data_IF_441496453761
#
_entry.id   IF_441496453761
#
_cell.length_a   1.000
_cell.length_b   1.000
_cell.length_c   1.000
_cell.angle_alpha   90.00
_cell.angle_beta   90.00
_cell.angle_gamma   90.00
#
_symmetry.space_group_name_H-M   'P 1'
#
loop_
_entity.id
_entity.type
_entity.pdbx_description
1 polymer ?
#
# COMPACT_ATOMS: atom_id res chain seq x y z
N UNK A 1 -20.95 10.40 14.59
CA UNK A 1 -20.61 11.02 15.23
C UNK A 1 -19.50 11.65 13.82
N UNK A 2 -19.46 12.79 12.98
CA UNK A 2 -19.53 13.91 13.44
C UNK A 2 -18.59 14.47 14.44
N UNK A 3 -17.49 15.76 14.53
CA UNK A 3 -17.63 16.97 13.71
C UNK A 3 -16.33 17.05 13.86
N UNK A 4 -15.59 17.77 12.52
CA UNK A 4 -15.72 19.36 12.11
C UNK A 4 -14.01 20.29 11.90
N UNK A 5 -13.57 20.77 11.00
CA UNK A 5 -13.16 22.43 11.29
C UNK A 5 -12.07 22.69 11.59
N UNK A 6 -11.16 23.74 10.92
CA UNK A 6 -11.04 24.92 10.73
C UNK A 6 -9.16 24.83 9.87
N UNK A 7 -9.72 25.23 8.47
CA UNK A 7 -9.25 26.86 8.37
C UNK A 7 -7.75 27.41 8.76
N UNK A 8 -6.82 28.48 8.63
CA UNK A 8 -6.64 29.47 9.23
C UNK A 8 -5.42 29.80 7.74
N UNK A 9 -5.89 31.24 6.98
CA UNK A 9 -5.07 32.00 6.44
C UNK A 9 -4.80 33.05 7.04
N UNK A 10 -2.95 33.25 7.06
CA UNK A 10 -2.32 34.12 7.96
C UNK A 10 -1.63 34.90 7.11
N UNK A 11 -2.31 36.25 7.25
CA UNK A 11 -1.15 37.83 6.45
C UNK A 11 -0.42 37.69 7.18
N UNK A 12 0.30 38.24 6.60
CA UNK A 12 1.37 39.08 7.66
C UNK A 12 1.43 40.43 7.01
N UNK A 13 1.01 41.35 6.47
CA UNK A 13 1.71 42.72 6.74
C UNK A 13 3.13 42.76 7.29
N UNK A 14 3.96 43.59 6.70
CA UNK A 14 5.00 44.41 7.37
C UNK A 14 5.06 45.92 6.91
N UNK A 15 5.05 47.00 7.90
CA UNK A 15 4.90 48.29 7.74
C UNK A 15 6.02 48.46 7.13
N UNK A 16 5.96 49.70 6.32
CA UNK A 16 6.41 51.06 6.31
C UNK A 16 7.27 51.85 7.70
N UNK A 17 8.54 52.09 7.23
CA UNK A 17 9.26 53.06 8.28
C UNK A 17 9.95 53.93 7.23
N UNK A 18 9.95 55.13 7.90
CA UNK A 18 10.38 56.22 6.91
C UNK A 18 12.01 56.26 7.70
N UNK A 19 13.10 56.11 7.08
CA UNK A 19 14.14 57.17 7.31
C UNK A 19 14.68 57.72 5.87
N UNK A 20 14.99 59.22 6.13
CA UNK A 20 15.37 59.99 5.73
C UNK A 20 16.34 59.81 5.30
N UNK A 21 17.18 60.35 4.56
CA UNK A 21 18.87 60.42 4.02
C UNK A 21 19.27 62.19 3.89
N UNK A 22 20.53 62.46 4.68
CA UNK A 22 20.82 64.16 4.69
C UNK A 22 20.91 64.61 3.33
N UNK A 23 20.85 65.78 3.06
CA UNK A 23 21.20 66.70 2.19
C UNK A 23 22.78 67.03 1.70
N UNK A 24 22.91 66.34 0.16
CA UNK A 24 24.37 67.06 -0.13
C UNK A 24 23.76 68.35 -1.22
N UNK A 25 24.31 69.65 -0.64
CA UNK A 25 24.19 70.61 -1.51
C UNK A 25 25.43 70.29 -2.59
N UNK A 26 24.98 70.03 -4.20
CA UNK A 26 26.19 69.94 -4.64
C UNK A 26 26.06 71.36 -5.88
N UNK A 27 26.42 72.48 -5.67
CA UNK A 27 26.65 73.58 -5.86
C UNK A 27 27.12 73.23 -7.68
N UNK A 28 26.12 73.24 -8.70
CA UNK A 28 26.76 73.05 -10.42
C UNK A 28 27.16 74.51 -10.83
N UNK A 29 28.08 74.84 -11.43
CA UNK A 29 28.42 75.43 -11.92
C UNK A 29 27.85 74.54 -13.85
N UNK A 30 27.40 75.51 -14.24
CA UNK A 30 27.14 75.39 -15.64
C UNK A 30 27.98 75.31 -16.47
N UNK A 31 28.98 74.11 -16.76
CA UNK A 31 29.95 73.58 -18.00
C UNK A 31 28.66 73.44 -18.85
N UNK A 32 28.63 74.48 -20.05
CA UNK A 32 28.35 73.82 -21.50
C UNK A 32 28.55 72.78 -22.35
N UNK A 33 28.57 71.83 -22.12
CA UNK A 33 29.09 70.72 -23.23
C UNK A 33 28.13 70.59 -24.29
N UNK A 34 28.50 70.80 -25.73
CA UNK A 34 27.91 70.79 -26.90
C UNK A 34 27.23 69.43 -27.26
N UNK A 35 26.14 69.95 -28.17
CA UNK A 35 24.90 69.11 -28.48
C UNK A 35 25.44 68.01 -29.64
N UNK A 36 26.43 67.63 -30.15
CA UNK A 36 27.12 66.76 -30.93
C UNK A 36 28.35 65.71 -30.62
N UNK A 37 27.42 64.73 -30.37
CA UNK A 37 27.68 63.43 -30.92
C UNK A 37 26.78 62.63 -31.05
N UNK A 38 26.86 62.10 -32.16
CA UNK A 38 26.28 60.82 -32.53
C UNK A 38 25.31 59.69 -31.87
N UNK A 39 24.44 59.26 -32.25
CA UNK A 39 23.10 58.21 -32.04
C UNK A 39 24.10 56.87 -32.05
N UNK A 40 24.51 56.03 -31.55
CA UNK A 40 25.40 54.72 -31.95
C UNK A 40 23.73 53.72 -32.42
N UNK A 41 23.99 54.00 -33.50
CA UNK A 41 23.48 52.81 -34.80
C UNK A 41 22.82 51.69 -33.57
N UNK A 42 21.55 51.84 -33.36
CA UNK A 42 20.53 50.38 -33.13
C UNK A 42 21.16 49.43 -34.77
N UNK A 43 22.07 48.36 -34.43
CA UNK A 43 22.25 47.64 -35.26
C UNK A 43 21.16 46.52 -34.79
N UNK A 44 20.21 46.24 -35.80
CA UNK A 44 19.27 45.28 -35.80
C UNK A 44 20.53 43.74 -35.01
N UNK A 45 20.28 43.78 -34.12
CA UNK A 45 21.14 42.42 -33.44
C UNK A 45 20.25 41.44 -33.81
N UNK A 46 20.54 41.01 -35.24
CA UNK A 46 20.08 39.33 -35.51
C UNK A 46 20.91 38.46 -34.71
N UNK A 47 19.81 37.33 -33.41
CA UNK A 47 20.10 36.38 -32.74
C UNK A 47 20.92 35.23 -33.24
N UNK A 48 22.07 35.08 -33.93
CA UNK A 48 22.88 34.38 -34.73
C UNK A 48 23.09 33.41 -33.87
N UNK A 49 22.59 32.10 -34.00
CA UNK A 49 23.10 30.68 -33.14
C UNK A 49 24.34 30.29 -33.62
N UNK A 50 25.17 30.13 -32.08
CA UNK A 50 26.56 29.58 -32.11
C UNK A 50 26.42 28.43 -32.59
N UNK A 51 27.91 27.54 -32.67
CA UNK A 51 28.35 26.67 -32.41
C UNK A 51 27.96 26.25 -30.82
N UNK A 52 28.24 26.98 -29.76
CA UNK A 52 28.04 27.00 -28.44
C UNK A 52 26.64 26.85 -28.40
N UNK A 53 25.63 26.97 -28.91
CA UNK A 53 24.68 26.89 -28.71
C UNK A 53 23.94 25.52 -28.97
N UNK A 54 24.48 25.09 -29.68
CA UNK A 54 24.00 23.81 -30.62
C UNK A 54 24.63 22.83 -29.56
N UNK A 55 25.97 23.01 -29.40
CA UNK A 55 26.75 22.33 -27.97
C UNK A 55 25.93 21.85 -27.06
N UNK A 56 25.31 23.11 -26.46
CA UNK A 56 24.18 23.41 -24.98
C UNK A 56 23.27 22.17 -25.46
N UNK A 57 22.60 22.83 -26.23
CA UNK A 57 21.17 22.13 -26.62
C UNK A 57 21.27 20.42 -26.70
N UNK A 58 23.01 20.09 -27.56
CA UNK A 58 23.25 18.83 -27.13
C UNK A 58 23.23 18.06 -25.84
N UNK A 59 24.02 18.31 -25.05
CA UNK A 59 24.17 18.15 -24.01
C UNK A 59 23.04 17.79 -23.17
N UNK A 60 22.02 19.31 -22.85
CA UNK A 60 21.04 19.22 -22.48
C UNK A 60 20.21 18.09 -22.79
N UNK A 61 19.40 17.85 -23.96
CA UNK A 61 19.39 16.74 -24.67
C UNK A 61 19.45 15.16 -24.54
N UNK A 62 20.91 14.81 -24.06
CA UNK A 62 21.80 13.68 -23.58
C UNK A 62 21.94 13.54 -22.11
N UNK A 63 21.71 14.66 -21.68
CA UNK A 63 21.27 14.46 -20.29
C UNK A 63 19.60 14.14 -19.96
N UNK A 64 18.39 15.19 -21.08
CA UNK A 64 17.04 14.36 -20.68
C UNK A 64 17.26 13.38 -20.97
N UNK A 65 17.71 12.22 -21.56
CA UNK A 65 17.96 11.14 -22.19
C UNK A 65 18.62 10.14 -21.58
N UNK A 66 19.26 10.64 -20.77
CA UNK A 66 19.70 9.78 -19.04
C UNK A 66 18.69 10.09 -18.30
N UNK A 67 18.44 11.02 -17.93
CA UNK A 67 17.09 11.12 -16.88
C UNK A 67 15.76 10.22 -17.25
N UNK A 68 15.70 10.53 -18.68
CA UNK A 68 14.41 9.44 -18.87
C UNK A 68 14.84 7.61 -18.58
N UNK A 69 15.91 7.51 -18.95
CA UNK A 69 16.60 6.20 -18.56
C UNK A 69 16.47 5.37 -16.82
N UNK A 70 16.96 6.72 -16.19
CA UNK A 70 16.70 6.46 -14.90
C UNK A 70 15.32 6.52 -14.64
N UNK A 71 14.36 7.48 -14.95
CA UNK A 71 12.68 7.19 -14.71
C UNK A 71 12.14 6.15 -15.25
N UNK A 72 12.56 5.33 -16.41
CA UNK A 72 12.13 4.48 -16.71
C UNK A 72 12.27 3.06 -15.61
N UNK A 73 13.71 2.89 -15.93
CA UNK A 73 13.90 1.70 -14.88
C UNK A 73 13.41 1.94 -13.31
N UNK A 74 12.89 3.29 -12.37
CA UNK A 74 12.35 3.71 -11.58
C UNK A 74 10.95 3.00 -11.62
N UNK A 75 10.33 3.58 -12.86
CA UNK A 75 9.01 3.01 -12.85
C UNK A 75 9.16 1.49 -13.16
N UNK A 76 9.85 0.80 -13.66
CA UNK A 76 9.90 -0.64 -14.25
C UNK A 76 9.89 -1.46 -12.66
N UNK A 77 10.70 -1.16 -12.21
CA UNK A 77 10.86 -1.57 -10.46
C UNK A 77 9.39 -1.21 -9.69
N UNK A 78 9.01 -0.01 -9.88
CA UNK A 78 7.77 -0.23 -9.05
C UNK A 78 6.73 -0.92 -9.52
N UNK A 79 6.26 -0.97 -11.08
CA UNK A 79 5.83 -2.01 -11.77
C UNK A 79 5.85 -3.51 -11.38
N UNK A 80 7.25 -4.04 -11.33
CA UNK A 80 7.85 -5.29 -11.13
C UNK A 80 7.19 -5.48 -9.50
N UNK A 81 7.72 -4.49 -8.43
CA UNK A 81 6.64 -4.52 -7.20
C UNK A 81 5.51 -4.56 -7.06
N UNK A 82 4.80 -3.75 -7.40
CA UNK A 82 3.43 -4.24 -7.00
C UNK A 82 2.98 -5.14 -8.50
N UNK A 83 3.85 -6.12 -8.92
CA UNK A 83 3.82 -7.53 -9.65
C UNK A 83 3.93 -8.51 -9.24
N UNK A 84 4.85 -8.44 -7.66
CA UNK A 84 5.49 -9.42 -6.81
C UNK A 84 4.20 -9.26 -5.69
N UNK A 85 3.84 -8.62 -5.61
CA UNK A 85 2.31 -8.10 -4.53
C UNK A 85 1.48 -8.85 -4.84
N UNK A 86 1.04 -8.94 -6.32
CA UNK A 86 0.17 -9.77 -6.30
C UNK A 86 0.09 -11.28 -6.89
N UNK A 87 1.31 -11.67 -7.06
CA UNK A 87 1.60 -13.24 -6.74
C UNK A 87 1.79 -13.53 -5.25
N UNK A 88 2.42 -12.49 -4.36
CA UNK A 88 2.40 -13.05 -2.65
C UNK A 88 0.69 -13.31 -2.93
N UNK A 89 0.02 -11.96 -2.95
CA UNK A 89 -1.44 -12.68 -2.54
C UNK A 89 -1.96 -13.47 -3.24
N UNK A 90 -1.93 -14.48 -4.76
CA UNK A 90 -2.53 -15.40 -5.10
C UNK A 90 -1.83 -16.33 -4.32
N UNK A 91 -0.25 -16.30 -4.02
CA UNK A 91 0.26 -17.73 -2.96
C UNK A 91 -0.53 -17.50 -1.57
N UNK A 92 -0.86 -17.09 -1.14
CA UNK A 92 -1.70 -16.67 0.13
C UNK A 92 -3.02 -17.39 -0.04
N UNK A 93 -3.63 -17.02 -0.72
CA UNK A 93 -5.18 -17.28 -0.82
C UNK A 93 -4.95 -18.66 -1.27
N UNK A 94 -3.98 -19.30 -1.88
CA UNK A 94 -3.65 -20.63 -2.46
C UNK A 94 -3.52 -21.50 -1.48
N UNK A 95 -2.77 -21.15 -0.64
CA UNK A 95 -1.92 -21.42 0.72
C UNK A 95 -3.38 -22.08 1.41
N UNK A 96 -3.73 -21.04 1.91
CA UNK A 96 -5.06 -21.14 2.65
C UNK A 96 -6.19 -22.17 2.17
N UNK A 97 -6.29 -21.67 0.87
CA UNK A 97 -7.60 -22.62 -0.08
C UNK A 97 -7.06 -24.19 0.48
N UNK A 98 -5.72 -24.62 0.08
CA UNK A 98 -5.45 -25.80 -0.37
C UNK A 98 -4.75 -26.75 0.81
N UNK A 99 -4.16 -26.05 1.93
CA UNK A 99 -3.67 -26.41 2.95
C UNK A 99 -4.13 -25.89 4.81
N UNK A 100 -4.16 -24.68 4.73
CA UNK A 100 -4.66 -24.34 5.93
C UNK A 100 -6.18 -24.59 6.16
N UNK A 101 -7.24 -23.93 5.32
CA UNK A 101 -8.46 -24.49 5.89
C UNK A 101 -9.01 -26.01 5.57
N UNK A 102 -8.62 -26.59 4.94
CA UNK A 102 -8.66 -28.13 5.46
C UNK A 102 -7.87 -28.95 6.69
N UNK A 103 -6.45 -28.21 6.97
CA UNK A 103 -6.10 -28.81 8.09
C UNK A 103 -7.17 -28.51 9.10
N UNK A 104 -7.45 -26.90 9.38
CA UNK A 104 -7.94 -26.25 10.75
C UNK A 104 -9.64 -27.08 10.58
N UNK A 105 -10.31 -27.60 9.70
CA UNK A 105 -11.65 -28.11 9.30
C UNK A 105 -11.13 -30.44 9.89
N UNK A 106 -10.16 -30.64 9.42
CA UNK A 106 -9.76 -31.42 9.87
C UNK A 106 -9.67 -32.47 11.11
N UNK A 107 -8.54 -30.75 11.94
CA UNK A 107 -8.73 -30.70 13.19
C UNK A 107 -9.75 -30.60 13.69
N UNK A 108 -10.89 -29.84 14.46
CA UNK A 108 -11.58 -29.49 14.62
C UNK A 108 -13.04 -30.95 14.50
N UNK A 109 -12.58 -31.76 12.82
CA UNK A 109 -13.28 -33.11 13.17
C UNK A 109 -12.93 -34.03 14.42
N UNK A 110 -11.92 -34.15 14.25
CA UNK A 110 -10.54 -34.63 15.11
C UNK A 110 -11.09 -34.97 16.71
N UNK A 111 -11.24 -33.87 16.65
CA UNK A 111 -11.51 -33.23 18.34
C UNK A 111 -13.23 -33.61 18.99
N UNK A 112 -14.12 -32.96 17.50
CA UNK A 112 -15.80 -33.71 18.06
C UNK A 112 -15.21 -35.46 18.00
N UNK A 113 -14.41 -36.03 16.99
CA UNK A 113 -14.42 -37.18 16.74
C UNK A 113 -14.21 -38.23 18.42
N UNK A 114 -12.59 -37.54 18.97
CA UNK A 114 -12.49 -38.09 20.10
C UNK A 114 -13.21 -37.63 21.40
N UNK A 115 -14.41 -36.64 21.69
CA UNK A 115 -15.35 -36.36 22.88
C UNK A 115 -16.47 -36.99 22.36
N UNK A 116 -16.64 -37.50 21.46
CA UNK A 116 -17.97 -38.19 21.00
C UNK A 116 -17.50 -39.95 21.28
N UNK A 117 -16.09 -40.42 21.28
CA UNK A 117 -15.71 -41.70 21.68
C UNK A 117 -15.47 -41.61 23.00
N UNK A 118 -15.66 -40.68 23.85
CA UNK A 118 -15.40 -40.70 25.62
C UNK A 118 -16.39 -40.22 25.44
N UNK A 119 -17.18 -39.56 25.32
CA UNK A 119 -18.83 -39.61 25.48
C UNK A 119 -19.57 -41.24 25.75
N UNK A 120 -19.51 -41.91 24.39
CA UNK A 120 -19.44 -43.38 24.32
C UNK A 120 -19.09 -44.01 25.67
N UNK A 121 -17.86 -43.78 25.71
CA UNK A 121 -16.75 -44.79 26.76
C UNK A 121 -17.39 -44.46 28.29
N UNK A 122 -17.68 -43.48 28.30
CA UNK A 122 -18.39 -42.55 29.37
C UNK A 122 -19.79 -43.21 30.11
N UNK A 123 -20.70 -43.44 29.10
CA UNK A 123 -21.61 -44.04 28.99
C UNK A 123 -21.85 -45.84 29.07
N UNK A 124 -20.90 -46.15 28.47
CA UNK A 124 -20.74 -47.89 28.71
C UNK A 124 -20.30 -48.05 30.02
N UNK A 125 -19.38 -47.31 30.63
CA UNK A 125 -18.63 -47.62 31.77
C UNK A 125 -19.70 -47.28 33.09
N UNK A 126 -20.30 -46.07 32.90
CA UNK A 126 -21.33 -45.99 34.24
C UNK A 126 -22.66 -46.87 34.11
N UNK A 127 -22.90 -47.68 32.86
CA UNK A 127 -23.73 -48.57 32.30
C UNK A 127 -23.01 -50.02 33.07
N UNK A 128 -22.35 -50.32 33.34
CA UNK A 128 -21.40 -51.81 33.65
C UNK A 128 -21.05 -51.32 35.33
N UNK A 129 -21.33 -50.19 35.75
CA UNK A 129 -21.49 -49.50 37.19
C UNK A 129 -22.31 -49.77 38.12
N UNK A 130 -23.53 -49.37 37.02
CA UNK A 130 -25.36 -49.63 37.36
C UNK A 130 -25.39 -50.98 37.48
N UNK A 131 -24.92 -52.07 36.74
CA UNK A 131 -25.01 -52.99 36.66
C UNK A 131 -23.99 -53.48 37.70
N UNK A 132 -23.01 -53.58 38.20
CA UNK A 132 -22.69 -54.04 39.74
C UNK A 132 -22.68 -53.71 40.77
N UNK A 133 -23.51 -52.26 40.71
CA UNK A 133 -23.40 -51.98 42.35
C UNK A 133 -25.48 -51.89 42.39
N UNK A 134 -26.17 -51.76 41.50
CA UNK A 134 -27.74 -51.89 41.32
C UNK A 134 -28.21 -52.85 41.38
N UNK A 135 -27.61 -54.28 41.94
CA UNK A 135 -28.38 -55.52 41.60
C UNK A 135 -28.35 -55.31 43.34
N UNK A 136 -27.24 -54.78 44.18
CA UNK A 136 -27.11 -55.34 46.04
C UNK A 136 -28.03 -54.27 46.42
N UNK A 137 -28.25 -54.70 47.93
CA UNK A 137 -29.26 -53.48 48.62
C UNK A 137 -28.28 -52.94 49.54
N UNK A 138 -26.87 -52.50 48.63
CA UNK A 138 -25.55 -52.06 49.44
C UNK A 138 -25.94 -51.05 50.48
N UNK A 139 -26.12 -50.98 51.81
CA UNK A 139 -25.83 -49.82 52.51
C UNK A 139 -24.89 -49.21 52.25
N UNK A 140 -23.74 -49.24 51.62
CA UNK A 140 -22.62 -48.45 51.30
C UNK A 140 -22.83 -47.46 50.48
N UNK A 141 -22.48 -46.27 51.51
CA UNK A 141 -22.53 -45.14 50.65
C UNK A 141 -21.45 -44.96 49.95
N UNK A 142 -20.44 -45.53 49.80
CA UNK A 142 -19.22 -45.35 48.83
C UNK A 142 -19.41 -46.34 47.39
N UNK A 143 -20.64 -46.97 47.17
CA UNK A 143 -21.14 -47.48 45.94
C UNK A 143 -21.87 -46.11 45.49
N UNK A 144 -22.92 -45.22 46.27
CA UNK A 144 -23.34 -44.31 45.78
C UNK A 144 -22.38 -42.86 45.50
N UNK A 145 -21.49 -43.22 45.72
CA UNK A 145 -20.40 -41.59 45.76
C UNK A 145 -19.71 -42.46 44.41
N UNK A 146 -19.02 -44.02 44.19
CA UNK A 146 -18.71 -44.12 42.39
C UNK A 146 -19.68 -44.05 41.69
N UNK A 147 -21.33 -44.36 41.73
CA UNK A 147 -22.17 -43.81 40.46
C UNK A 147 -22.15 -42.29 40.74
N UNK A 148 -22.62 -41.53 41.47
CA UNK A 148 -22.53 -40.29 41.21
C UNK A 148 -21.17 -39.45 40.59
N UNK A 149 -20.05 -40.14 40.74
CA UNK A 149 -18.91 -39.22 40.29
C UNK A 149 -19.03 -39.75 38.70
N UNK A 150 -19.17 -41.13 38.52
CA UNK A 150 -19.62 -41.97 36.67
C UNK A 150 -20.76 -40.63 36.28
N UNK A 151 -21.69 -40.45 37.21
CA UNK A 151 -22.51 -39.41 36.14
C UNK A 151 -22.23 -38.61 36.32
N UNK A 152 -21.30 -37.36 36.62
CA UNK A 152 -21.00 -36.08 36.97
C UNK A 152 -19.60 -36.21 36.13
N UNK A 153 -18.93 -36.92 35.72
CA UNK A 153 -18.01 -37.31 34.12
C UNK A 153 -19.29 -37.47 33.32
N UNK A 154 -19.95 -38.10 32.84
CA UNK A 154 -20.94 -38.44 31.85
C UNK A 154 -21.57 -36.65 31.44
N UNK A 155 -22.22 -36.15 32.56
CA UNK A 155 -22.70 -34.51 32.30
C UNK A 155 -21.80 -33.81 31.87
N UNK A 156 -20.42 -33.98 32.30
CA UNK A 156 -19.32 -32.85 31.89
C UNK A 156 -18.65 -32.91 30.38
N UNK A 157 -18.71 -34.65 30.38
CA UNK A 157 -18.95 -35.13 28.52
C UNK A 157 -19.53 -34.37 27.50
N UNK A 158 -20.92 -34.41 27.96
CA UNK A 158 -22.10 -34.14 26.99
C UNK A 158 -21.89 -32.71 27.07
N UNK A 159 -21.66 -31.60 28.17
CA UNK A 159 -21.62 -30.39 28.16
C UNK A 159 -20.17 -30.20 27.37
N UNK A 160 -18.84 -30.50 27.40
CA UNK A 160 -17.65 -30.20 26.46
C UNK A 160 -18.49 -31.00 24.87
N UNK A 161 -18.73 -31.88 24.77
CA UNK A 161 -19.51 -32.31 22.93
C UNK A 161 -19.93 -31.27 22.39
N UNK A 162 -21.56 -30.92 23.30
CA UNK A 162 -22.09 -29.78 22.99
C UNK A 162 -21.41 -28.37 22.50
N UNK A 163 -20.26 -28.30 23.57
CA UNK A 163 -19.38 -27.01 23.17
C UNK A 163 -19.08 -26.97 22.01
N UNK A 164 -17.84 -28.03 21.79
CA UNK A 164 -17.42 -28.86 20.64
C UNK A 164 -18.26 -28.67 19.26
N UNK A 165 -19.78 -29.20 19.50
CA UNK A 165 -20.03 -28.83 18.07
C UNK A 165 -20.56 -27.67 17.67
N UNK A 166 -20.84 -26.65 18.19
CA UNK A 166 -21.14 -25.62 18.38
C UNK A 166 -19.57 -24.68 17.71
N UNK A 167 -18.64 -25.22 18.36
CA UNK A 167 -17.37 -24.30 18.16
C UNK A 167 -16.90 -24.97 16.51
N UNK A 168 -17.15 -26.11 16.08
CA UNK A 168 -16.89 -26.43 15.04
C UNK A 168 -17.91 -26.29 13.81
N UNK A 169 -19.01 -25.72 14.47
CA UNK A 169 -20.02 -25.14 13.64
C UNK A 169 -20.32 -23.59 13.13
N UNK A 170 -19.44 -23.18 14.16
CA UNK A 170 -19.33 -21.48 14.27
C UNK A 170 -17.95 -21.35 13.09
N UNK A 171 -16.43 -22.23 12.92
CA UNK A 171 -15.75 -22.47 12.83
C UNK A 171 -16.24 -22.18 11.01
N UNK A 172 -17.10 -23.76 10.63
CA UNK A 172 -17.20 -23.64 9.20
C UNK A 172 -17.68 -22.69 8.97
N UNK A 173 -18.71 -22.50 9.75
CA UNK A 173 -19.96 -21.84 9.08
C UNK A 173 -19.62 -19.81 8.63
N UNK A 174 -18.66 -19.68 9.46
CA UNK A 174 -18.44 -18.30 10.24
C UNK A 174 -17.28 -17.76 10.22
N UNK A 175 -16.02 -18.48 10.78
CA UNK A 175 -14.76 -18.05 10.82
C UNK A 175 -13.76 -18.55 9.58
N UNK A 176 -13.59 -19.45 9.15
CA UNK A 176 -13.07 -19.75 7.63
C UNK A 176 -13.99 -18.76 6.46
N UNK A 177 -14.89 -18.83 6.57
CA UNK A 177 -15.50 -18.24 5.28
C UNK A 177 -15.07 -16.43 5.92
N UNK A 178 -14.86 -16.08 6.81
CA UNK A 178 -14.42 -14.73 7.36
C UNK A 178 -12.82 -14.72 6.87
N UNK A 179 -12.03 -15.32 7.18
CA UNK A 179 -10.71 -15.45 6.62
C UNK A 179 -10.26 -15.22 5.54
N UNK A 180 -11.20 -16.30 4.54
CA UNK A 180 -11.34 -16.09 3.11
C UNK A 180 -11.56 -15.27 2.90
N UNK A 181 -12.50 -14.32 2.93
CA UNK A 181 -12.69 -13.14 2.39
C UNK A 181 -11.70 -11.78 2.59
N UNK A 182 -10.93 -11.91 3.85
CA UNK A 182 -9.46 -11.14 3.88
C UNK A 182 -8.71 -11.36 2.83
N UNK A 183 -8.09 -12.59 2.61
CA UNK A 183 -7.36 -13.21 1.52
C UNK A 183 -7.67 -12.46 0.20
N UNK A 184 -8.98 -12.71 -0.13
CA UNK A 184 -9.44 -12.55 -1.18
C UNK A 184 -9.52 -11.16 -1.55
N UNK A 185 -9.51 -9.85 -0.60
CA UNK A 185 -9.72 -8.62 -0.66
C UNK A 185 -8.15 -8.14 -0.58
N UNK A 186 -7.67 -8.82 -0.24
CA UNK A 186 -5.77 -8.59 0.16
C UNK A 186 -5.17 -8.54 -1.63
N UNK A 187 -5.85 -9.63 -2.29
CA UNK A 187 -5.73 -10.03 -4.10
C UNK A 187 -6.35 -8.86 -4.41
N UNK A 188 -7.89 -8.80 -4.43
CA UNK A 188 -8.11 -7.14 -4.97
C UNK A 188 -7.47 -6.45 -4.94
N UNK A 189 -6.76 -5.89 -3.72
CA UNK A 189 -6.23 -4.78 -3.74
C UNK A 189 -5.27 -4.80 -4.15
N UNK A 190 -4.33 -6.01 -4.21
CA UNK A 190 -3.17 -6.26 -5.05
C UNK A 190 -3.07 -5.89 -6.34
N UNK A 191 -4.37 -6.24 -7.01
CA UNK A 191 -4.52 -6.53 -8.52
C UNK A 191 -5.03 -5.47 -8.59
N UNK A 192 -5.71 -4.46 -8.11
CA UNK A 192 -6.42 -2.90 -8.40
C UNK A 192 -4.57 -1.88 -8.25
N UNK A 193 -4.09 -2.24 -7.78
CA UNK A 193 -2.57 -1.18 -7.07
C UNK A 193 -1.73 -1.89 -8.12
N UNK A 194 -1.53 -2.57 -8.57
CA UNK A 194 -0.58 -3.36 -10.06
C UNK A 194 -1.19 -2.59 -11.05
N UNK A 195 -3.28 -2.36 -11.45
CA UNK A 195 -3.12 -1.97 -12.31
C UNK A 195 -3.27 -0.62 -12.39
N UNK A 196 -3.63 -0.25 -11.29
CA UNK A 196 -3.19 1.49 -10.93
C UNK A 196 -1.46 1.65 -11.09
N UNK A 197 -0.67 1.14 -10.81
CA UNK A 197 0.99 1.50 -11.00
C UNK A 197 0.95 0.92 -12.46
N UNK A 198 0.63 0.22 -13.00
CA UNK A 198 1.05 0.13 -15.05
C UNK A 198 -0.08 1.20 -15.74
N UNK A 199 -0.75 1.60 -15.04
CA UNK A 199 -1.74 3.01 -16.06
C UNK A 199 -0.75 4.05 -15.66
N UNK A 200 -0.39 4.11 -14.83
CA UNK A 200 1.08 5.12 -14.03
C UNK A 200 2.12 5.01 -15.18
N UNK A 201 2.65 4.16 -15.12
CA UNK A 201 3.72 3.64 -16.06
C UNK A 201 3.71 4.23 -17.77
N UNK A 202 2.81 3.36 -17.77
CA UNK A 202 2.05 4.09 -19.53
C UNK A 202 2.08 5.36 -19.46
N UNK A 203 1.59 5.96 -19.01
CA UNK A 203 1.47 7.60 -18.72
C UNK A 203 3.00 7.82 -18.42
N UNK A 204 3.78 8.04 -17.83
CA UNK A 204 4.98 8.97 -17.52
C UNK A 204 5.57 8.19 -18.52
N UNK A 205 5.61 7.02 -19.33
CA UNK A 205 6.45 6.90 -20.35
C UNK A 205 6.01 7.39 -21.56
N UNK A 206 4.75 7.96 -21.64
CA UNK A 206 4.36 8.68 -22.78
C UNK A 206 4.24 10.20 -23.26
N UNK A 207 4.67 10.45 -21.54
CA UNK A 207 5.04 11.84 -21.29
C UNK A 207 6.13 12.27 -21.59
N UNK A 208 7.50 11.62 -20.64
CA UNK A 208 8.96 11.39 -21.09
C UNK A 208 9.14 11.21 -22.62
N UNK A 209 8.54 10.12 -23.25
CA UNK A 209 9.11 10.28 -24.98
C UNK A 209 8.34 11.12 -25.59
N UNK A 210 7.23 11.74 -25.31
CA UNK A 210 7.02 13.27 -25.97
C UNK A 210 8.10 14.49 -25.59
N UNK A 211 8.34 14.19 -24.08
CA UNK A 211 9.33 15.85 -23.85
C UNK A 211 10.86 15.44 -24.89
N UNK A 212 10.95 14.21 -25.14
CA UNK A 212 12.95 13.38 -25.64
C UNK A 212 12.11 13.64 -27.30
N UNK A 213 11.00 14.07 -27.41
CA UNK A 213 10.68 14.28 -28.88
C UNK A 213 10.78 15.84 -29.24
N UNK A 214 10.38 16.51 -28.34
CA UNK A 214 10.13 17.83 -28.49
C UNK A 214 11.56 18.19 -28.05
N UNK A 215 12.51 18.04 -27.58
CA UNK A 215 13.99 18.63 -27.31
C UNK A 215 14.70 17.96 -28.89
N UNK A 216 14.43 16.92 -29.24
CA UNK A 216 15.05 16.20 -30.11
C UNK A 216 14.75 16.99 -31.36
N UNK A 217 13.71 17.42 -31.61
CA UNK A 217 12.98 18.42 -32.95
C UNK A 217 14.16 19.54 -32.68
N UNK A 218 13.66 20.39 -31.26
CA UNK A 218 14.31 21.91 -31.10
C UNK A 218 16.19 21.71 -31.33
N UNK A 219 16.35 20.56 -30.85
CA UNK A 219 18.11 20.14 -31.30
C UNK A 219 18.50 19.93 -32.98
N UNK A 220 17.31 19.67 -33.62
CA UNK A 220 17.52 19.46 -35.07
C UNK A 220 17.32 20.85 -35.86
N UNK A 221 16.24 21.68 -35.53
CA UNK A 221 16.11 23.30 -35.95
C UNK A 221 17.46 24.06 -35.77
N UNK A 222 18.03 23.61 -34.70
CA UNK A 222 19.08 24.55 -33.90
C UNK A 222 20.35 24.46 -34.64
N UNK A 223 20.45 22.84 -35.61
CA UNK A 223 21.31 22.62 -36.46
C UNK A 223 21.20 22.99 -37.58
N UNK A 224 19.78 22.65 -38.18
CA UNK A 224 20.14 23.42 -39.87
C UNK A 224 20.17 24.35 -39.71
N UNK A 225 19.42 25.51 -38.75
CA UNK A 225 19.64 27.02 -38.80
C UNK A 225 21.54 27.03 -39.07
N UNK A 226 22.10 26.27 -37.87
CA UNK A 226 23.84 26.58 -38.19
C UNK A 226 24.12 25.90 -39.25
N UNK A 227 23.61 24.96 -39.86
CA UNK A 227 24.36 24.68 -41.03
C UNK A 227 23.94 25.62 -42.65
N UNK A 228 22.65 26.37 -42.35
CA UNK A 228 22.55 27.51 -43.13
C UNK A 228 23.32 28.72 -43.31
N UNK A 229 24.12 28.90 -42.61
CA UNK A 229 24.92 30.40 -42.30
C UNK A 229 26.63 29.63 -42.78
#
# INVERSE_FOLDING_TARGET
MFTRLLSSLILFLFAVSCATPPDIQLTADPVALDDDYCKPFLDDEASYFTEDDVAEAQFEFDMAKREARIEKADTDFYLQDAGQDVQEAEHELLVFTSADKPFQIANSEHDLLSLRNNLLESKEELAQLEMLYGADELDDKTAEIVLQRARRQLSWTLTYLELEEHTHAQLIQVLLPAERRVYERTLEMAKHEYGAAKARAEIEMLRTNRALEIQARELAELKAELDEE
#
